data_IF_332334792314
#
_entry.id   IF_332334792314
#
_cell.length_a   1.000
_cell.length_b   1.000
_cell.length_c   1.000
_cell.angle_alpha   90.00
_cell.angle_beta   90.00
_cell.angle_gamma   90.00
#
_symmetry.space_group_name_H-M   'P 1'
#
loop_
_entity.id
_entity.type
_entity.pdbx_description
1 polymer ?
#
# COMPACT_ATOMS: atom_id res chain seq x y z
N UNK A 1 -30.93 10.30 60.65
CA UNK A 1 -29.79 10.33 61.38
C UNK A 1 -28.17 11.36 61.33
N UNK A 2 -28.16 11.81 62.25
CA UNK A 2 -27.36 12.13 63.04
C UNK A 2 -26.12 12.02 62.71
N UNK A 3 -25.38 13.10 62.78
CA UNK A 3 -24.52 13.64 63.80
C UNK A 3 -23.00 12.96 63.73
N UNK A 4 -21.67 13.40 63.67
CA UNK A 4 -21.12 15.03 64.35
C UNK A 4 -19.89 15.16 63.23
N UNK A 5 -19.49 16.40 63.38
CA UNK A 5 -18.98 17.42 64.53
C UNK A 5 -16.89 17.06 64.92
N UNK A 6 -15.98 18.15 65.12
CA UNK A 6 -15.80 19.34 65.19
C UNK A 6 -14.67 19.32 64.59
N UNK A 7 -13.92 20.33 63.99
CA UNK A 7 -13.14 21.13 65.27
C UNK A 7 -12.73 22.44 64.14
N UNK A 8 -12.38 23.61 65.15
CA UNK A 8 -12.96 25.32 64.91
C UNK A 8 -11.48 26.15 64.66
N UNK A 9 -11.47 27.06 64.88
CA UNK A 9 -11.00 28.43 65.16
C UNK A 9 -10.06 29.03 64.51
N UNK A 10 -9.61 30.31 64.19
CA UNK A 10 -8.94 31.30 63.70
C UNK A 10 -8.83 32.40 64.44
N UNK A 11 -8.09 33.50 64.76
CA UNK A 11 -7.17 33.78 64.05
C UNK A 11 -6.54 34.86 65.09
N UNK A 12 -5.70 35.82 65.56
CA UNK A 12 -5.42 37.13 66.02
C UNK A 12 -4.09 37.62 64.99
N UNK A 13 -4.53 38.97 65.14
CA UNK A 13 -3.50 40.13 64.08
C UNK A 13 -2.81 40.98 65.20
N UNK A 14 -1.74 41.51 64.91
CA UNK A 14 -1.42 42.81 64.98
C UNK A 14 0.27 43.44 64.21
N UNK A 15 0.04 44.59 63.91
CA UNK A 15 1.42 44.69 63.16
C UNK A 15 2.72 45.62 64.34
N UNK A 16 3.41 46.58 63.56
CA UNK A 16 4.31 46.38 62.48
C UNK A 16 5.81 47.28 63.67
N UNK A 17 7.04 47.45 63.13
CA UNK A 17 8.15 48.05 63.46
C UNK A 17 8.84 48.24 62.43
N UNK A 18 8.54 49.85 61.70
CA UNK A 18 9.73 50.52 61.20
C UNK A 18 10.95 50.82 61.38
N UNK A 19 12.37 50.93 61.27
CA UNK A 19 13.52 51.51 61.51
C UNK A 19 13.75 51.42 60.20
N UNK A 20 14.40 52.77 60.17
CA UNK A 20 15.05 53.81 58.78
C UNK A 20 16.46 53.92 59.05
N UNK A 21 17.34 53.60 58.24
CA UNK A 21 18.67 53.82 57.76
C UNK A 21 19.20 53.84 56.42
N UNK A 22 18.72 54.97 56.41
CA UNK A 22 19.73 56.14 55.22
C UNK A 22 21.23 55.48 55.27
N UNK A 23 21.75 55.12 53.68
CA UNK A 23 23.12 55.76 53.31
C UNK A 23 23.35 55.69 51.59
N UNK A 24 23.46 56.63 51.04
CA UNK A 24 23.63 56.75 49.85
C UNK A 24 24.59 57.97 49.83
N UNK A 25 25.62 58.15 48.92
CA UNK A 25 26.10 57.22 47.72
C UNK A 25 27.83 57.27 48.02
N UNK A 26 28.49 56.36 46.75
CA UNK A 26 29.64 56.65 46.27
C UNK A 26 29.94 56.37 45.01
N UNK A 27 29.96 56.88 44.15
CA UNK A 27 30.25 57.16 42.69
C UNK A 27 31.64 56.04 42.56
N UNK A 28 31.56 55.03 41.62
CA UNK A 28 33.04 54.00 41.34
C UNK A 28 32.66 53.86 39.80
N UNK A 29 33.19 54.69 38.62
CA UNK A 29 32.84 54.25 37.28
C UNK A 29 33.54 53.05 37.29
N UNK A 30 33.53 52.51 36.62
CA UNK A 30 34.80 51.00 35.45
C UNK A 30 33.36 50.49 34.87
N UNK A 31 32.96 51.24 33.24
CA UNK A 31 32.80 50.91 32.40
C UNK A 31 33.90 49.61 31.36
N UNK A 32 33.82 48.52 31.27
CA UNK A 32 34.81 47.96 30.56
C UNK A 32 33.65 46.81 29.77
N UNK A 33 33.96 47.77 28.60
CA UNK A 33 33.74 47.36 26.88
C UNK A 33 34.04 46.20 27.21
N UNK A 34 33.44 45.09 26.97
CA UNK A 34 33.82 43.87 26.21
C UNK A 34 33.16 43.91 24.93
N UNK A 35 34.54 44.03 23.85
CA UNK A 35 34.73 43.96 22.46
C UNK A 35 35.15 42.33 22.81
N UNK A 36 34.07 41.78 21.91
CA UNK A 36 33.94 40.47 21.60
C UNK A 36 34.48 40.83 19.82
N UNK A 37 35.79 40.64 19.57
CA UNK A 37 36.11 40.59 18.59
C UNK A 37 35.97 39.07 17.45
N UNK A 38 35.16 39.58 16.96
CA UNK A 38 34.92 38.39 16.02
C UNK A 38 36.30 37.33 15.38
N UNK A 39 36.93 36.82 15.92
CA UNK A 39 38.07 35.87 15.56
C UNK A 39 37.25 34.83 13.89
N UNK A 40 37.45 35.53 12.93
CA UNK A 40 37.06 34.23 11.87
C UNK A 40 38.00 33.55 11.73
N UNK A 41 37.98 32.32 12.72
CA UNK A 41 38.58 31.28 12.96
C UNK A 41 38.61 30.56 11.32
N UNK A 42 39.89 30.32 10.59
CA UNK A 42 39.76 29.52 9.58
C UNK A 42 39.60 28.11 9.54
N UNK A 43 38.15 28.06 9.77
CA UNK A 43 37.91 26.53 9.68
C UNK A 43 37.83 25.47 8.26
N UNK A 44 39.06 24.91 8.83
CA UNK A 44 39.20 23.49 7.71
C UNK A 44 37.42 23.15 6.92
N UNK A 45 37.40 22.77 5.90
CA UNK A 45 35.89 22.96 5.40
C UNK A 45 35.29 21.86 5.72
N UNK A 46 35.97 20.88 6.75
CA UNK A 46 35.26 19.45 7.10
C UNK A 46 34.57 20.36 8.56
N UNK A 47 35.29 21.16 9.21
CA UNK A 47 34.78 21.86 9.95
C UNK A 47 33.70 22.63 10.40
N UNK A 48 33.44 23.32 9.23
CA UNK A 48 32.74 24.35 9.13
C UNK A 48 31.29 23.33 8.42
N UNK A 49 31.09 22.40 8.11
CA UNK A 49 30.75 21.31 7.24
C UNK A 49 29.76 20.62 8.71
N UNK A 50 30.90 20.21 9.77
CA UNK A 50 29.99 19.85 10.88
C UNK A 50 29.39 20.69 11.70
N UNK A 51 30.27 21.86 11.71
CA UNK A 51 29.17 22.72 12.58
C UNK A 51 28.00 22.93 11.88
N UNK A 52 28.12 23.38 11.03
CA UNK A 52 26.67 23.58 10.03
C UNK A 52 25.45 22.51 10.12
N UNK A 53 26.02 21.29 9.83
CA UNK A 53 25.15 19.88 10.35
C UNK A 53 24.80 19.59 11.63
N UNK A 54 25.46 20.33 12.65
CA UNK A 54 25.48 20.04 14.16
C UNK A 54 24.10 21.24 14.35
N UNK A 55 24.45 22.35 13.46
CA UNK A 55 23.54 23.47 13.43
C UNK A 55 21.94 23.17 13.05
N UNK A 56 22.23 22.50 11.63
CA UNK A 56 21.22 22.39 11.39
C UNK A 56 20.14 21.07 11.51
N UNK A 57 20.59 20.17 12.53
CA UNK A 57 19.99 19.19 13.20
C UNK A 57 18.98 19.50 14.36
N UNK A 58 19.93 20.87 15.41
CA UNK A 58 19.34 21.86 16.36
C UNK A 58 18.49 21.96 16.07
N UNK A 59 18.68 22.77 14.68
CA UNK A 59 17.34 23.85 14.08
C UNK A 59 15.79 22.63 13.41
N UNK A 60 16.62 21.47 13.51
CA UNK A 60 15.41 20.66 12.69
C UNK A 60 14.48 20.03 14.50
N UNK A 61 15.31 20.00 15.35
CA UNK A 61 14.85 19.33 16.79
C UNK A 61 14.09 20.54 17.00
N UNK A 62 14.49 21.58 16.80
CA UNK A 62 13.72 22.73 17.38
C UNK A 62 12.75 22.99 17.24
N UNK A 63 12.51 22.90 15.52
CA UNK A 63 11.07 22.78 14.65
C UNK A 63 10.36 21.69 14.77
N UNK A 64 10.84 20.81 14.95
CA UNK A 64 10.06 19.03 15.69
C UNK A 64 9.45 19.69 16.58
N UNK A 65 10.09 20.45 17.63
CA UNK A 65 9.12 20.63 18.88
C UNK A 65 8.48 22.09 19.50
N UNK A 66 8.63 22.82 18.59
CA UNK A 66 7.66 23.97 18.47
C UNK A 66 6.90 24.36 17.71
N UNK A 67 5.56 24.32 17.79
CA UNK A 67 4.40 24.75 16.62
C UNK A 67 4.25 25.88 15.70
N UNK A 68 5.74 25.89 14.76
CA UNK A 68 5.83 26.83 13.90
C UNK A 68 4.62 26.99 13.13
N UNK A 69 3.63 28.13 13.00
CA UNK A 69 2.08 28.34 11.87
C UNK A 69 3.17 28.35 10.74
N UNK A 70 2.59 27.50 9.89
CA UNK A 70 3.30 27.46 8.24
C UNK A 70 2.47 27.35 6.83
N UNK A 71 2.06 28.07 6.04
CA UNK A 71 1.66 27.65 5.22
C UNK A 71 1.75 27.66 4.18
N UNK A 72 1.49 26.60 3.18
CA UNK A 72 2.16 26.18 1.61
C UNK A 72 1.83 27.50 0.57
N UNK A 73 2.28 27.99 0.01
CA UNK A 73 1.95 29.03 -1.03
C UNK A 73 2.10 28.03 -2.86
N UNK A 74 3.18 27.70 -2.64
CA UNK A 74 3.21 27.02 -4.35
C UNK A 74 3.84 25.94 -3.85
N UNK A 75 3.33 24.56 -4.81
CA UNK A 75 3.97 23.77 -5.11
C UNK A 75 4.30 23.30 -6.59
N UNK A 76 5.72 23.21 -6.71
CA UNK A 76 6.24 23.43 -8.13
C UNK A 76 7.06 21.76 -8.26
N UNK A 77 6.52 21.14 -9.51
CA UNK A 77 7.02 19.64 -10.03
C UNK A 77 7.89 20.60 -11.03
N UNK A 78 9.10 19.01 -10.96
CA UNK A 78 10.17 19.21 -11.69
C UNK A 78 10.59 17.99 -11.88
N UNK A 79 11.47 17.63 -12.94
CA UNK A 79 12.06 16.36 -13.70
C UNK A 79 11.02 15.63 -13.92
N UNK A 80 9.31 15.87 -14.38
CA UNK A 80 8.18 14.81 -14.81
C UNK A 80 8.61 14.98 -16.50
N UNK A 81 8.89 14.18 -17.14
CA UNK A 81 9.32 14.32 -18.93
C UNK A 81 8.15 13.50 -19.28
N UNK A 82 7.67 12.19 -18.89
CA UNK A 82 6.90 11.48 -19.68
C UNK A 82 5.81 11.45 -18.78
N UNK A 83 5.98 11.92 -17.09
CA UNK A 83 4.14 11.62 -15.89
C UNK A 83 3.85 12.88 -16.48
N UNK A 84 2.74 12.69 -15.98
CA UNK A 84 1.84 13.90 -16.00
C UNK A 84 1.75 14.34 -14.27
N UNK A 85 1.64 16.06 -14.60
CA UNK A 85 1.56 16.57 -13.35
C UNK A 85 0.38 16.04 -12.41
N UNK A 86 -0.62 15.88 -13.17
CA UNK A 86 -2.04 15.32 -12.22
C UNK A 86 -1.99 14.11 -11.30
N UNK A 87 -1.15 13.22 -12.16
CA UNK A 87 -0.47 11.97 -10.86
C UNK A 87 0.19 12.71 -9.96
N UNK A 88 0.91 13.64 -9.82
CA UNK A 88 1.90 13.93 -8.55
C UNK A 88 1.26 14.82 -8.06
N UNK A 89 0.50 15.48 -8.37
CA UNK A 89 -0.40 16.66 -7.59
C UNK A 89 -1.41 15.95 -6.75
N UNK A 90 -2.33 14.78 -7.45
CA UNK A 90 -2.64 13.79 -6.59
C UNK A 90 -2.46 13.43 -5.43
N UNK A 91 -1.17 12.68 -5.67
CA UNK A 91 -0.38 12.25 -4.50
C UNK A 91 0.01 12.81 -3.66
N UNK A 92 0.80 14.44 -3.67
CA UNK A 92 0.92 15.53 -3.36
C UNK A 92 0.25 16.25 -2.43
N UNK A 93 -1.18 16.31 -2.67
CA UNK A 93 -2.78 17.02 -2.55
C UNK A 93 -2.34 16.97 -0.59
N UNK A 94 -1.70 16.49 0.17
CA UNK A 94 -1.77 16.24 1.59
C UNK A 94 -1.02 17.35 1.87
N UNK A 95 0.09 17.87 1.21
CA UNK A 95 0.81 19.06 1.51
C UNK A 95 0.21 20.06 1.56
N UNK A 96 -0.77 20.65 0.82
CA UNK A 96 -1.69 21.62 0.26
C UNK A 96 -2.36 21.97 1.48
N UNK A 97 -2.47 21.04 2.38
CA UNK A 97 -3.46 21.43 3.55
C UNK A 97 -2.94 21.50 4.49
N UNK A 98 -1.25 21.18 4.64
CA UNK A 98 -0.63 21.90 5.79
C UNK A 98 -0.64 22.96 6.43
N UNK A 99 -0.95 23.01 8.06
CA UNK A 99 -1.24 24.14 8.58
C UNK A 99 0.16 24.58 9.69
N UNK A 100 0.86 23.44 9.81
CA UNK A 100 2.30 23.80 10.46
C UNK A 100 3.53 22.92 9.89
N UNK A 101 4.73 23.24 10.09
CA UNK A 101 6.10 22.63 9.80
C UNK A 101 5.69 21.53 10.34
N UNK A 102 5.64 20.90 11.10
CA UNK A 102 5.31 19.46 11.77
C UNK A 102 4.42 18.38 10.73
N UNK A 103 3.25 18.97 10.72
CA UNK A 103 2.18 18.66 9.57
C UNK A 103 2.31 18.86 8.44
N UNK A 104 3.51 19.39 7.75
CA UNK A 104 3.96 19.43 6.72
C UNK A 104 5.10 18.49 6.28
N UNK A 105 6.02 18.24 7.77
CA UNK A 105 7.44 17.14 6.70
C UNK A 105 6.47 16.05 7.23
N UNK A 106 5.22 15.88 7.96
CA UNK A 106 4.97 14.54 8.29
C UNK A 106 4.09 13.98 6.84
N UNK A 107 3.44 15.28 6.20
CA UNK A 107 2.71 14.99 5.11
C UNK A 107 3.93 14.78 3.87
N UNK A 108 4.75 15.52 4.07
CA UNK A 108 5.75 15.38 2.78
C UNK A 108 7.02 13.45 3.06
N UNK A 109 6.51 13.68 4.16
CA UNK A 109 7.03 11.93 4.04
C UNK A 109 6.13 10.69 3.95
N UNK A 110 4.66 10.91 3.76
CA UNK A 110 3.64 10.40 3.09
C UNK A 110 3.61 10.54 1.82
N UNK A 111 3.82 11.31 1.46
CA UNK A 111 3.59 12.06 -0.09
C UNK A 111 5.27 11.51 -0.37
N UNK A 112 6.57 11.57 -0.24
CA UNK A 112 7.72 10.56 -0.64
C UNK A 112 6.95 8.89 -0.59
N UNK A 113 6.55 8.38 0.37
CA UNK A 113 6.16 7.66 0.34
C UNK A 113 5.52 6.99 -0.77
N UNK A 114 4.38 7.79 -0.87
CA UNK A 114 3.17 7.32 -1.99
C UNK A 114 3.89 7.28 -3.74
N UNK A 115 4.37 8.33 -3.68
CA UNK A 115 5.21 8.91 -4.70
C UNK A 115 6.72 7.50 -5.56
N UNK A 116 7.07 7.00 -4.05
CA UNK A 116 8.49 5.84 -4.42
C UNK A 116 7.02 4.48 -4.30
N UNK A 117 5.91 4.71 -4.31
CA UNK A 117 5.33 3.35 -4.27
C UNK A 117 4.41 3.06 -5.50
N UNK A 118 4.80 4.25 -6.31
CA UNK A 118 4.35 3.91 -8.07
C UNK A 118 5.47 3.54 -8.34
N UNK A 119 7.03 3.34 -7.84
CA UNK A 119 7.89 2.69 -9.37
C UNK A 119 8.09 2.70 -10.11
N UNK A 120 8.01 4.01 -10.73
CA UNK A 120 7.85 5.00 -11.58
C UNK A 120 9.01 5.72 -12.14
N UNK A 121 9.50 6.41 -10.36
CA UNK A 121 10.61 7.32 -10.50
C UNK A 121 11.87 6.55 -9.40
N UNK A 122 13.01 6.55 -10.58
CA UNK A 122 14.27 6.39 -9.32
C UNK A 122 14.46 6.74 -8.15
N UNK A 123 14.21 8.39 -8.20
CA UNK A 123 14.78 9.30 -6.76
C UNK A 123 13.29 10.49 -6.54
N UNK A 124 13.34 10.78 -5.70
CA UNK A 124 11.63 11.60 -5.47
C UNK A 124 12.88 12.64 -4.15
N UNK A 125 12.65 14.15 -4.12
CA UNK A 125 13.30 14.79 -3.51
C UNK A 125 12.18 15.95 -2.65
N UNK A 126 11.85 16.22 -1.47
CA UNK A 126 11.05 17.40 -1.79
C UNK A 126 11.72 18.19 -1.35
N UNK A 127 12.39 19.49 -1.23
CA UNK A 127 12.58 20.73 -0.59
C UNK A 127 11.52 21.38 -0.07
N UNK A 128 11.66 22.41 0.71
CA UNK A 128 11.01 23.14 0.97
C UNK A 128 11.93 24.83 1.09
N UNK A 129 11.56 25.34 0.47
CA UNK A 129 11.84 26.96 0.09
C UNK A 129 10.73 27.60 0.95
N UNK A 130 12.02 28.80 1.14
CA UNK A 130 10.57 30.34 1.69
C UNK A 130 9.91 30.91 1.00
N UNK A 131 8.42 31.13 1.39
CA UNK A 131 7.92 31.77 0.72
C UNK A 131 8.69 33.02 0.16
N UNK A 132 7.89 33.76 -0.82
CA UNK A 132 8.59 35.05 -1.16
C UNK A 132 8.17 36.12 0.03
N UNK A 133 9.18 36.94 0.16
CA UNK A 133 9.52 38.17 1.26
C UNK A 133 8.14 38.78 1.15
N UNK A 134 7.30 39.06 0.70
CA UNK A 134 5.77 39.67 0.76
C UNK A 134 4.69 38.81 1.85
N UNK A 135 4.87 37.84 1.70
CA UNK A 135 4.01 36.68 2.64
C UNK A 135 5.30 35.66 3.76
N UNK A 136 5.42 36.78 4.73
CA UNK A 136 5.79 35.81 6.10
C UNK A 136 5.29 34.78 6.55
N UNK A 137 5.32 33.36 6.90
CA UNK A 137 4.78 32.36 7.20
C UNK A 137 4.59 31.14 5.36
N UNK A 138 4.71 31.36 5.08
CA UNK A 138 4.70 30.34 4.04
C UNK A 138 5.97 29.88 3.39
N UNK A 139 5.71 28.84 2.59
CA UNK A 139 6.62 28.06 2.33
C UNK A 139 6.58 27.79 0.68
N UNK A 140 7.04 27.77 -0.12
CA UNK A 140 7.25 26.94 -1.26
C UNK A 140 7.60 25.40 -1.34
N UNK A 141 7.41 24.33 -2.05
CA UNK A 141 7.32 23.07 -1.72
C UNK A 141 7.86 23.10 -3.24
N UNK A 142 8.78 22.15 -3.41
CA UNK A 142 9.51 22.00 -5.28
C UNK A 142 9.97 20.30 -4.40
N UNK A 143 9.12 19.73 -5.50
CA UNK A 143 9.17 18.40 -5.95
C UNK A 143 10.19 17.71 -7.06
N UNK A 144 11.30 17.69 -6.42
CA UNK A 144 12.03 17.32 -7.32
C UNK A 144 11.66 15.58 -7.99
N UNK A 145 11.50 14.94 -9.32
CA UNK A 145 11.68 13.96 -9.50
C UNK A 145 12.58 13.42 -10.72
N UNK A 146 13.05 12.38 -10.29
CA UNK A 146 14.03 11.52 -11.63
C UNK A 146 12.80 10.72 -11.78
N UNK A 147 12.93 10.38 -13.64
CA UNK A 147 11.61 9.39 -13.99
C UNK A 147 12.66 8.26 -14.14
N UNK A 148 12.63 6.69 -14.20
CA UNK A 148 13.32 5.69 -14.56
C UNK A 148 13.46 5.35 -15.63
N UNK A 149 14.36 5.66 -15.77
CA UNK A 149 15.52 5.36 -17.46
C UNK A 149 15.08 4.02 -18.12
N UNK A 150 14.74 2.73 -17.43
CA UNK A 150 14.34 1.56 -18.24
C UNK A 150 12.69 0.88 -17.33
N UNK A 151 11.39 1.81 -18.14
CA UNK A 151 10.45 1.40 -17.57
C UNK A 151 9.81 -0.36 -17.92
N UNK A 152 10.79 -1.01 -18.46
CA UNK A 152 10.55 -2.29 -18.39
C UNK A 152 11.16 -2.88 -18.33
N UNK A 153 10.96 -3.97 -16.74
CA UNK A 153 11.21 -5.22 -16.13
C UNK A 153 10.04 -6.32 -16.61
N UNK A 154 11.56 -7.25 -16.98
CA UNK A 154 10.87 -8.50 -18.10
C UNK A 154 11.73 -10.08 -16.53
N UNK A 155 10.71 -11.22 -16.29
CA UNK A 155 11.13 -12.02 -15.15
C UNK A 155 11.04 -13.05 -16.05
N UNK A 156 11.77 -13.98 -16.11
CA UNK A 156 11.79 -15.60 -16.63
C UNK A 156 12.10 -16.64 -15.88
N UNK A 157 11.24 -17.36 -15.70
CA UNK A 157 11.50 -18.34 -14.35
C UNK A 157 11.23 -19.86 -14.82
N UNK A 158 12.27 -20.85 -14.78
CA UNK A 158 11.69 -22.41 -14.73
C UNK A 158 11.18 -23.00 -13.79
N UNK A 159 9.72 -23.29 -13.34
CA UNK A 159 9.49 -24.07 -12.52
C UNK A 159 9.34 -25.26 -12.50
N UNK A 160 9.94 -26.04 -11.59
CA UNK A 160 9.87 -27.74 -11.78
C UNK A 160 9.16 -28.17 -10.57
N UNK A 161 8.11 -29.39 -10.92
CA UNK A 161 7.41 -29.97 -9.22
C UNK A 161 7.95 -31.10 -9.72
N UNK A 162 8.42 -31.81 -8.94
CA UNK A 162 9.33 -32.88 -9.25
C UNK A 162 7.96 -33.94 -8.42
N UNK A 163 6.91 -33.22 -7.28
CA UNK A 163 6.06 -34.14 -7.12
C UNK A 163 4.84 -34.48 -8.53
N UNK A 164 4.76 -33.72 -8.93
CA UNK A 164 3.51 -33.61 -10.15
C UNK A 164 4.15 -34.05 -11.72
N UNK A 165 5.57 -34.40 -12.02
CA UNK A 165 6.43 -34.52 -12.57
C UNK A 165 5.74 -33.41 -13.62
N UNK A 166 5.88 -32.13 -13.66
CA UNK A 166 5.74 -31.20 -14.19
C UNK A 166 6.61 -30.28 -14.36
N UNK A 167 7.20 -29.58 -15.61
CA UNK A 167 7.73 -28.25 -15.55
C UNK A 167 6.97 -27.10 -16.16
N UNK A 168 7.00 -25.93 -16.02
CA UNK A 168 6.65 -25.04 -16.52
C UNK A 168 8.02 -23.73 -16.67
N UNK A 169 7.90 -22.84 -17.87
CA UNK A 169 8.23 -22.10 -17.94
C UNK A 169 7.51 -20.84 -17.48
N UNK A 170 7.69 -20.06 -17.03
CA UNK A 170 6.78 -18.78 -16.83
C UNK A 170 7.83 -17.25 -17.55
N UNK A 171 7.20 -16.65 -17.60
CA UNK A 171 7.81 -15.59 -18.26
C UNK A 171 6.67 -14.28 -17.66
N UNK A 172 7.65 -13.18 -17.24
CA UNK A 172 6.23 -11.69 -17.07
C UNK A 172 7.26 -10.54 -17.59
N UNK A 173 6.31 -9.78 -17.90
CA UNK A 173 7.09 -8.78 -18.81
C UNK A 173 5.87 -7.37 -18.21
N UNK A 174 6.38 -6.67 -17.77
CA UNK A 174 5.88 -4.93 -16.92
C UNK A 174 6.44 -3.87 -17.66
N UNK A 175 5.82 -3.29 -17.95
CA UNK A 175 5.78 -1.84 -18.70
C UNK A 175 5.11 -0.96 -17.55
N UNK A 176 5.84 0.03 -17.19
CA UNK A 176 5.89 0.66 -16.38
C UNK A 176 5.26 2.25 -16.61
N UNK A 177 4.27 3.06 -16.67
CA UNK A 177 4.36 4.44 -16.84
C UNK A 177 3.96 4.73 -18.75
N UNK A 178 3.82 3.82 -19.40
CA UNK A 178 3.38 4.09 -20.82
C UNK A 178 2.81 5.22 -21.42
N UNK A 179 1.63 5.79 -20.67
CA UNK A 179 0.72 6.76 -21.00
C UNK A 179 1.04 7.93 -20.10
N UNK A 180 1.62 8.06 -19.24
CA UNK A 180 1.76 9.15 -18.52
C UNK A 180 1.21 9.09 -17.12
N UNK A 181 0.40 8.36 -16.85
CA UNK A 181 -0.74 7.90 -15.62
C UNK A 181 -0.14 7.27 -15.08
N UNK A 182 0.85 6.80 -14.43
CA UNK A 182 1.15 5.48 -13.23
C UNK A 182 0.77 4.30 -13.91
N UNK A 183 -0.04 4.10 -15.38
CA UNK A 183 0.01 2.97 -15.93
C UNK A 183 0.77 1.56 -15.96
N UNK A 184 0.65 0.88 -15.36
CA UNK A 184 1.29 -0.41 -15.11
C UNK A 184 0.53 -1.58 -16.50
N UNK A 185 1.30 -2.04 -17.73
CA UNK A 185 1.07 -3.00 -18.37
C UNK A 185 1.88 -4.50 -17.73
N UNK A 186 1.21 -5.54 -17.96
CA UNK A 186 1.44 -6.62 -17.55
C UNK A 186 1.27 -7.45 -18.61
N UNK A 187 2.44 -8.23 -19.65
CA UNK A 187 1.99 -9.62 -19.76
C UNK A 187 2.84 -10.36 -19.52
N UNK A 188 1.96 -11.88 -18.89
CA UNK A 188 2.80 -13.05 -18.65
C UNK A 188 2.01 -14.20 -19.31
N UNK A 189 3.11 -15.22 -19.56
CA UNK A 189 3.12 -16.62 -19.80
C UNK A 189 3.40 -17.34 -19.05
N UNK A 190 2.77 -18.43 -18.77
CA UNK A 190 3.24 -20.14 -18.35
C UNK A 190 2.75 -20.83 -19.25
N UNK A 191 3.99 -21.70 -19.68
CA UNK A 191 3.83 -22.78 -20.58
C UNK A 191 4.54 -24.25 -19.65
N UNK A 192 3.68 -24.71 -19.19
CA UNK A 192 3.55 -26.22 -18.52
C UNK A 192 3.90 -27.04 -19.92
N UNK A 193 5.11 -27.92 -20.29
CA UNK A 193 5.51 -29.06 -20.98
C UNK A 193 4.27 -29.64 -21.43
N UNK A 194 3.17 -30.13 -20.19
CA UNK A 194 2.86 -31.49 -20.11
C UNK A 194 0.98 -31.17 -19.29
N UNK A 195 0.75 -29.99 -19.23
CA UNK A 195 -0.74 -29.73 -18.56
C UNK A 195 -0.76 -28.54 -18.65
N UNK A 196 -0.88 -27.06 -18.81
CA UNK A 196 -0.99 -26.48 -18.17
C UNK A 196 -0.10 -25.09 -18.97
N UNK A 197 -0.98 -24.36 -20.34
CA UNK A 197 -0.91 -23.53 -20.83
C UNK A 197 -1.56 -21.61 -20.31
N UNK A 198 -0.69 -21.29 -20.28
CA UNK A 198 -1.34 -19.29 -19.74
C UNK A 198 -0.86 -18.36 -20.34
N UNK A 199 -1.88 -17.40 -21.24
CA UNK A 199 -1.21 -16.44 -21.22
C UNK A 199 -1.95 -15.32 -21.14
N UNK A 200 -1.76 -14.13 -20.47
CA UNK A 200 -2.52 -13.09 -20.29
C UNK A 200 -1.65 -11.63 -19.98
N UNK A 201 -2.55 -10.92 -20.38
CA UNK A 201 -2.00 -9.24 -20.85
C UNK A 201 -3.11 -8.27 -19.76
N UNK A 202 -2.41 -7.56 -18.89
CA UNK A 202 -3.33 -6.80 -18.09
C UNK A 202 -2.82 -5.09 -18.08
N UNK A 203 -3.74 -4.16 -18.11
CA UNK A 203 -3.30 -3.07 -17.79
C UNK A 203 -3.95 -2.60 -16.27
N UNK A 204 -3.18 -2.19 -15.84
CA UNK A 204 -3.60 -1.33 -14.30
C UNK A 204 -3.01 0.07 -14.18
N UNK A 205 -4.60 0.64 -13.61
CA UNK A 205 -4.04 2.16 -13.04
C UNK A 205 -4.32 2.64 -11.72
N UNK A 206 -3.48 3.28 -11.48
CA UNK A 206 -3.60 3.70 -9.73
C UNK A 206 -4.39 4.58 -9.37
N UNK A 207 -4.73 5.45 -10.07
CA UNK A 207 -5.74 6.44 -10.40
C UNK A 207 -6.61 6.71 -11.48
N UNK A 208 -7.62 6.36 -11.33
CA UNK A 208 -8.99 6.65 -12.22
C UNK A 208 -9.68 7.89 -12.23
N UNK A 209 -9.15 9.21 -13.10
CA UNK A 209 -10.49 9.78 -12.83
C UNK A 209 -10.87 10.41 -11.40
N UNK A 210 -10.06 10.44 -10.33
CA UNK A 210 -10.28 10.72 -9.61
C UNK A 210 -10.66 10.24 -8.26
N UNK A 211 -11.09 8.47 -8.90
CA UNK A 211 -11.24 7.30 -7.90
C UNK A 211 -9.68 6.81 -7.10
N UNK A 212 -9.68 7.01 -6.31
CA UNK A 212 -8.35 6.62 -5.00
C UNK A 212 -8.30 4.62 -5.08
N UNK A 213 -9.16 4.28 -5.82
CA UNK A 213 -9.21 2.95 -6.17
C UNK A 213 -8.21 2.23 -7.92
N UNK A 214 -7.40 1.89 -7.80
CA UNK A 214 -6.89 0.87 -8.28
C UNK A 214 -7.54 0.13 -9.25
N UNK A 215 -7.82 0.64 -10.56
CA UNK A 215 -8.48 -0.25 -11.25
C UNK A 215 -7.89 -1.16 -12.37
N UNK A 216 -8.01 -2.65 -12.29
CA UNK A 216 -7.42 -3.56 -13.30
C UNK A 216 -8.04 -4.27 -13.74
N UNK A 217 -7.67 -4.21 -14.83
CA UNK A 217 -8.02 -4.86 -15.83
C UNK A 217 -7.60 -6.43 -17.34
N UNK A 218 -7.36 -7.51 -16.84
CA UNK A 218 -6.52 -8.14 -17.41
C UNK A 218 -7.37 -9.36 -18.43
N UNK A 219 -6.78 -9.59 -19.03
CA UNK A 219 -7.39 -10.53 -20.63
C UNK A 219 -6.44 -11.86 -20.23
N UNK A 220 -6.74 -12.93 -19.93
CA UNK A 220 -6.08 -14.63 -20.46
C UNK A 220 -6.63 -15.09 -20.94
N UNK A 221 -5.94 -16.10 -21.52
CA UNK A 221 -6.22 -17.54 -22.23
C UNK A 221 -5.67 -18.43 -21.20
N UNK A 222 -6.46 -19.40 -21.35
CA UNK A 222 -5.94 -20.87 -20.69
C UNK A 222 -6.37 -21.67 -20.95
N UNK A 223 -5.57 -22.16 -21.33
CA UNK A 223 -5.22 -24.13 -22.12
C UNK A 223 -5.11 -25.03 -20.90
N UNK A 224 -5.83 -25.94 -20.63
CA UNK A 224 -5.60 -26.52 -19.47
C UNK A 224 -5.78 -28.29 -19.87
N UNK A 225 -4.88 -29.14 -19.51
CA UNK A 225 -4.81 -30.18 -20.07
C UNK A 225 -5.60 -31.45 -19.01
N UNK A 226 -6.88 -31.48 -18.68
CA UNK A 226 -7.41 -32.48 -17.38
C UNK A 226 -7.13 -33.87 -18.19
N UNK A 227 -6.54 -34.48 -19.03
CA UNK A 227 -6.78 -36.23 -19.54
C UNK A 227 -6.62 -37.06 -19.04
N UNK A 228 -4.96 -36.90 -18.26
CA UNK A 228 -4.93 -37.65 -17.09
C UNK A 228 -5.62 -37.93 -15.90
N UNK A 229 -6.32 -37.21 -15.47
CA UNK A 229 -6.77 -36.80 -13.92
C UNK A 229 -8.71 -37.45 -14.47
N UNK A 230 -8.60 -36.11 -15.17
CA UNK A 230 -10.28 -36.15 -15.37
C UNK A 230 -11.07 -36.47 -16.84
N UNK A 231 -9.64 -36.85 -17.80
CA UNK A 231 -10.32 -37.20 -19.07
C UNK A 231 -11.06 -36.30 -20.38
N UNK A 232 -10.61 -34.79 -19.65
CA UNK A 232 -11.32 -33.83 -20.53
C UNK A 232 -10.27 -32.79 -20.70
N UNK A 233 -10.54 -32.09 -21.41
CA UNK A 233 -9.70 -30.67 -22.15
C UNK A 233 -10.37 -29.16 -22.17
N UNK A 234 -9.74 -28.39 -21.34
CA UNK A 234 -10.49 -26.83 -21.33
C UNK A 234 -9.84 -26.15 -21.65
N UNK A 235 -10.57 -25.16 -22.25
CA UNK A 235 -9.67 -23.69 -23.03
C UNK A 235 -10.43 -23.01 -22.58
N UNK A 236 -10.36 -21.71 -21.82
CA UNK A 236 -10.62 -20.59 -21.12
C UNK A 236 -10.80 -19.34 -21.53
N UNK A 237 -11.13 -18.23 -22.32
CA UNK A 237 -10.73 -17.27 -22.57
C UNK A 237 -11.79 -16.00 -21.45
N UNK A 238 -10.53 -15.71 -20.62
CA UNK A 238 -11.17 -14.77 -19.00
C UNK A 238 -10.95 -13.04 -19.28
N UNK A 239 -11.57 -12.47 -18.91
CA UNK A 239 -11.21 -11.05 -18.77
C UNK A 239 -12.05 -10.82 -17.18
N UNK A 240 -11.20 -10.33 -16.71
CA UNK A 240 -11.36 -9.55 -15.01
C UNK A 240 -10.86 -8.74 -14.82
N UNK A 241 -11.96 -7.69 -14.37
CA UNK A 241 -12.44 -6.18 -14.12
C UNK A 241 -11.67 -5.81 -12.44
N UNK A 242 -10.77 -5.83 -11.68
CA UNK A 242 -10.63 -5.14 -10.53
C UNK A 242 -11.64 -3.81 -10.61
N UNK A 243 -12.21 -3.81 -9.41
CA UNK A 243 -13.37 -2.85 -9.48
C UNK A 243 -13.00 -1.88 -7.84
N UNK A 244 -12.69 -2.66 -7.06
CA UNK A 244 -12.64 -1.83 -5.83
C UNK A 244 -11.55 -2.37 -4.47
N UNK A 245 -10.29 -2.13 -4.97
CA UNK A 245 -8.98 -2.14 -3.82
C UNK A 245 -8.95 -1.69 -2.47
N UNK A 246 -9.57 -1.79 -1.31
CA UNK A 246 -9.46 -0.75 -0.15
C UNK A 246 -8.70 -1.81 0.76
N UNK A 247 -7.98 -1.42 0.89
CA UNK A 247 -7.42 -2.24 2.41
C UNK A 247 -6.81 -3.44 2.12
N UNK A 248 -8.11 -4.03 3.39
CA UNK A 248 -8.52 -5.62 2.80
C UNK A 248 -9.17 -6.09 2.27
N UNK A 249 -10.20 -5.37 1.45
CA UNK A 249 -10.99 -5.57 0.43
C UNK A 249 -10.70 -5.65 -1.00
N UNK A 250 -11.07 -6.45 -1.86
CA UNK A 250 -10.35 -6.93 -2.85
C UNK A 250 -11.77 -7.08 -3.58
N UNK A 251 -12.32 -6.41 -4.41
CA UNK A 251 -13.63 -6.91 -5.07
C UNK A 251 -13.05 -6.73 -6.55
N UNK A 252 -13.60 -7.95 -7.12
CA UNK A 252 -13.22 -8.30 -8.88
C UNK A 252 -14.29 -9.04 -9.93
N UNK A 253 -14.90 -8.48 -10.75
CA UNK A 253 -15.77 -8.77 -11.66
C UNK A 253 -14.74 -10.05 -12.90
N UNK A 254 -15.23 -11.24 -12.96
CA UNK A 254 -14.59 -12.09 -14.19
C UNK A 254 -15.71 -12.69 -14.59
N UNK A 255 -15.48 -12.70 -15.99
CA UNK A 255 -16.06 -13.21 -17.10
C UNK A 255 -15.15 -13.89 -18.10
N UNK A 256 -15.36 -15.08 -18.09
CA UNK A 256 -15.22 -16.02 -18.54
C UNK A 256 -15.61 -17.35 -19.52
N UNK A 257 -15.55 -16.90 -20.80
CA UNK A 257 -15.82 -17.57 -21.73
C UNK A 257 -15.11 -19.24 -21.93
N UNK A 258 -15.33 -20.69 -21.43
CA UNK A 258 -15.34 -22.03 -21.25
C UNK A 258 -15.71 -22.43 -22.49
N UNK A 259 -14.92 -23.69 -23.16
CA UNK A 259 -15.10 -24.28 -24.02
C UNK A 259 -14.42 -25.91 -23.57
N UNK A 260 -15.64 -26.94 -22.88
CA UNK A 260 -14.75 -28.06 -22.33
C UNK A 260 -15.19 -28.87 -23.74
N UNK A 261 -13.84 -30.34 -23.90
CA UNK A 261 -13.83 -30.76 -24.92
C UNK A 261 -13.83 -32.04 -24.15
N UNK A 262 -14.19 -32.99 -24.72
CA UNK A 262 -13.44 -34.65 -24.48
C UNK A 262 -13.57 -35.54 -25.41
N UNK A 263 -11.92 -35.19 -25.44
CA UNK A 263 -11.74 -35.94 -27.03
C UNK A 263 -11.59 -37.62 -26.60
N UNK A 264 -11.32 -38.11 -25.62
CA UNK A 264 -10.93 -39.57 -24.85
C UNK A 264 -12.71 -40.22 -24.84
N UNK A 265 -13.71 -39.88 -25.10
CA UNK A 265 -15.32 -40.07 -24.79
C UNK A 265 -15.36 -40.91 -23.24
N UNK A 266 -14.08 -40.80 -22.45
CA UNK A 266 -14.36 -41.21 -21.24
C UNK A 266 -14.64 -40.57 -19.93
N UNK A 267 -14.72 -39.48 -20.11
CA UNK A 267 -15.47 -38.64 -19.46
C UNK A 267 -16.90 -38.89 -18.34
N UNK A 268 -16.72 -38.52 -17.11
CA UNK A 268 -18.13 -38.92 -16.34
C UNK A 268 -19.55 -38.07 -16.73
N UNK A 269 -20.41 -38.87 -16.66
CA UNK A 269 -21.67 -37.92 -16.91
C UNK A 269 -22.00 -36.81 -16.76
N UNK A 270 -21.07 -36.05 -15.55
CA UNK A 270 -21.73 -34.83 -14.93
C UNK A 270 -20.85 -33.65 -16.05
N UNK A 271 -19.23 -34.59 -16.18
CA UNK A 271 -18.42 -33.47 -17.17
C UNK A 271 -18.77 -33.43 -18.73
N UNK A 272 -19.51 -34.93 -18.85
CA UNK A 272 -20.43 -34.56 -20.79
C UNK A 272 -21.50 -33.64 -20.90
N UNK A 273 -22.50 -33.59 -19.27
CA UNK A 273 -23.18 -32.67 -19.55
C UNK A 273 -22.83 -30.83 -19.57
N UNK A 274 -21.76 -30.77 -19.40
CA UNK A 274 -21.48 -29.42 -19.55
C UNK A 274 -20.11 -29.41 -20.73
N UNK A 275 -19.98 -30.33 -21.51
CA UNK A 275 -18.95 -30.12 -22.57
C UNK A 275 -20.20 -28.72 -23.99
N UNK A 276 -18.94 -28.33 -24.58
CA UNK A 276 -19.16 -27.41 -25.18
C UNK A 276 -18.71 -25.63 -24.91
N UNK A 277 -19.17 -24.69 -24.94
CA UNK A 277 -19.60 -23.54 -24.69
C UNK A 277 -20.27 -23.39 -23.28
N UNK A 278 -19.37 -22.86 -22.29
CA UNK A 278 -20.25 -21.85 -21.51
C UNK A 278 -19.49 -20.63 -21.62
N UNK A 279 -20.63 -19.66 -20.22
CA UNK A 279 -20.10 -18.48 -20.19
C UNK A 279 -20.22 -18.09 -18.93
N UNK A 280 -19.36 -18.21 -17.61
CA UNK A 280 -18.93 -17.90 -16.57
C UNK A 280 -18.97 -16.51 -16.20
N UNK A 281 -19.91 -15.80 -15.46
CA UNK A 281 -20.15 -14.85 -14.93
C UNK A 281 -20.05 -14.44 -13.66
N UNK A 282 -18.85 -14.03 -12.89
CA UNK A 282 -18.82 -14.37 -11.22
C UNK A 282 -17.77 -13.09 -10.78
N UNK A 283 -18.65 -12.48 -9.80
CA UNK A 283 -17.97 -11.32 -8.64
C UNK A 283 -17.47 -12.21 -7.64
N UNK A 284 -15.74 -11.84 -7.85
CA UNK A 284 -15.07 -12.37 -6.41
C UNK A 284 -14.94 -11.55 -5.85
N UNK A 285 -15.32 -11.67 -4.69
CA UNK A 285 -14.97 -10.55 -3.08
C UNK A 285 -14.01 -11.25 -2.59
N UNK A 286 -13.02 -10.22 -1.81
CA UNK A 286 -11.88 -11.34 -1.67
C UNK A 286 -11.13 -10.26 0.15
N UNK A 287 -11.26 -10.64 1.16
CA UNK A 287 -10.83 -10.33 2.39
C UNK A 287 -9.81 -10.57 2.81
N UNK A 288 -8.59 -10.20 3.13
CA UNK A 288 -7.38 -10.61 3.75
C UNK A 288 -6.79 -9.48 4.56
N UNK A 289 -5.97 -10.22 5.39
CA UNK A 289 -6.11 -9.42 6.49
C UNK A 289 -4.44 -10.42 6.87
N UNK A 290 -3.56 -9.39 6.90
CA UNK A 290 -1.94 -10.45 7.24
C UNK A 290 -1.29 -9.23 8.33
N UNK A 291 -1.23 -10.07 9.59
CA UNK A 291 -0.58 -9.98 10.86
C UNK A 291 0.39 -10.39 11.20
N UNK A 292 1.34 -11.17 10.12
CA UNK A 292 2.20 -12.18 10.80
C UNK A 292 3.57 -11.42 10.26
N UNK A 293 4.62 -11.36 11.22
CA UNK A 293 6.12 -10.76 11.60
C UNK A 293 6.93 -10.69 10.15
N UNK A 294 6.53 -12.45 9.29
CA UNK A 294 7.26 -12.55 8.05
C UNK A 294 5.97 -13.38 7.23
N UNK A 295 6.68 -13.13 5.98
CA UNK A 295 5.76 -13.30 5.08
C UNK A 295 6.32 -14.83 4.50
N UNK A 296 7.32 -15.29 4.68
CA UNK A 296 7.98 -16.69 4.40
C UNK A 296 8.27 -16.96 5.17
N UNK A 297 9.10 -16.75 6.28
CA UNK A 297 9.03 -17.52 7.57
C UNK A 297 8.29 -16.71 8.80
N UNK A 298 7.02 -16.68 9.07
CA UNK A 298 6.33 -16.11 10.14
C UNK A 298 6.63 -17.50 11.24
N UNK A 299 7.31 -16.41 12.31
CA UNK A 299 7.20 -17.11 14.04
C UNK A 299 6.09 -16.50 14.49
N UNK A 300 5.44 -15.31 14.38
CA UNK A 300 4.52 -15.02 15.30
C UNK A 300 3.25 -14.20 13.96
N UNK A 301 2.40 -14.06 14.48
CA UNK A 301 1.12 -13.79 14.38
C UNK A 301 -0.03 -14.48 13.32
N UNK A 302 -0.75 -13.91 13.04
CA UNK A 302 -1.94 -14.69 11.68
C UNK A 302 -1.74 -14.27 10.69
N UNK A 303 -2.46 -15.08 9.55
CA UNK A 303 -3.02 -14.02 8.26
C UNK A 303 -4.76 -15.04 8.07
N UNK A 304 -5.39 -14.33 7.83
CA UNK A 304 -7.22 -14.81 7.42
C UNK A 304 -7.37 -13.80 6.01
N UNK A 305 -7.75 -14.95 5.59
CA UNK A 305 -8.39 -14.82 4.04
C UNK A 305 -9.72 -15.64 3.51
N UNK A 306 -10.32 -14.48 3.22
CA UNK A 306 -12.10 -14.48 3.39
C UNK A 306 -12.26 -14.49 1.60
N UNK A 307 -12.75 -15.79 0.97
CA UNK A 307 -12.86 -15.48 -0.39
C UNK A 307 -14.28 -15.98 -0.86
N UNK A 308 -15.54 -15.25 -0.78
CA UNK A 308 -16.61 -14.86 -1.43
C UNK A 308 -16.53 -14.72 -3.06
N UNK A 309 -17.36 -15.67 -3.93
CA UNK A 309 -17.43 -15.85 -5.00
C UNK A 309 -19.00 -15.98 -5.43
N UNK A 310 -19.62 -15.63 -6.31
CA UNK A 310 -21.04 -15.51 -6.37
C UNK A 310 -21.21 -15.40 -8.22
N UNK A 311 -21.53 -16.54 -8.59
CA UNK A 311 -21.36 -17.16 -10.03
C UNK A 311 -22.52 -17.06 -10.52
N UNK A 312 -22.71 -16.70 -12.12
CA UNK A 312 -24.31 -16.77 -12.85
C UNK A 312 -24.70 -15.32 -13.11
N UNK A 313 -23.80 -14.14 -12.77
CA UNK A 313 -24.88 -12.81 -12.40
C UNK A 313 -25.55 -12.69 -13.64
N UNK A 314 -24.80 -12.89 -15.03
CA UNK A 314 -25.38 -12.90 -16.30
C UNK A 314 -26.54 -13.65 -16.32
N UNK A 315 -27.65 -13.50 -16.88
CA UNK A 315 -28.88 -14.04 -17.27
C UNK A 315 -28.59 -14.84 -18.20
N UNK A 316 -27.75 -15.80 -18.77
CA UNK A 316 -27.63 -16.87 -19.66
C UNK A 316 -27.62 -18.35 -19.44
N UNK A 317 -28.90 -19.00 -19.93
CA UNK A 317 -28.94 -20.32 -20.34
C UNK A 317 -28.08 -21.30 -19.95
N UNK A 318 -26.78 -21.05 -20.44
CA UNK A 318 -25.46 -21.69 -20.24
C UNK A 318 -24.76 -21.47 -19.03
N UNK A 319 -24.97 -20.22 -18.30
CA UNK A 319 -24.59 -19.44 -17.56
C UNK A 319 -24.82 -20.79 -16.10
N UNK A 320 -23.38 -20.92 -15.13
CA UNK A 320 -23.05 -21.64 -14.29
C UNK A 320 -23.59 -20.75 -13.37
N UNK A 321 -24.29 -20.76 -12.11
CA UNK A 321 -25.34 -20.14 -10.96
C UNK A 321 -24.25 -20.88 -9.46
N UNK A 322 -23.41 -20.33 -9.42
CA UNK A 322 -22.82 -21.44 -7.61
C UNK A 322 -22.47 -20.23 -6.81
N UNK A 323 -22.73 -20.14 -5.82
CA UNK A 323 -22.25 -19.36 -4.65
C UNK A 323 -20.89 -20.50 -4.29
N UNK A 324 -19.67 -19.42 -3.91
CA UNK A 324 -18.55 -20.06 -3.76
C UNK A 324 -17.77 -19.14 -2.06
N UNK A 325 -17.65 -19.87 -0.67
CA UNK A 325 -16.85 -19.54 0.31
C UNK A 325 -16.18 -20.15 0.27
N UNK A 326 -15.08 -19.38 0.55
CA UNK A 326 -13.64 -20.45 1.19
C UNK A 326 -13.10 -19.23 2.26
N UNK A 327 -12.18 -20.30 3.10
CA UNK A 327 -11.41 -19.44 4.41
C UNK A 327 -10.43 -20.17 4.44
N UNK A 328 -9.39 -19.23 4.75
CA UNK A 328 -7.70 -19.65 4.99
C UNK A 328 -7.47 -19.16 5.98
N UNK A 329 -7.13 -19.64 7.15
CA UNK A 329 -6.60 -19.12 8.40
C UNK A 329 -5.15 -19.82 8.37
N UNK A 330 -3.98 -19.04 8.86
CA UNK A 330 -3.38 -19.69 8.71
C UNK A 330 -2.84 -18.88 10.44
N UNK A 331 -2.21 -19.25 11.14
CA UNK A 331 -1.37 -18.72 12.50
C UNK A 331 -0.10 -19.63 13.30
N UNK A 332 0.63 -18.27 13.34
CA UNK A 332 1.92 -18.77 14.13
C UNK A 332 2.25 -18.96 15.46
N UNK A 333 2.53 -19.46 15.92
CA UNK A 333 2.76 -19.40 18.05
C UNK A 333 4.19 -20.05 18.02
N UNK A 334 4.47 -18.78 18.24
CA UNK A 334 6.29 -18.69 18.86
C UNK A 334 6.39 -19.75 20.25
N UNK A 335 7.03 -20.93 20.11
CA UNK A 335 7.00 -21.49 21.09
C UNK A 335 8.60 -21.23 22.31
N UNK A 336 8.87 -19.92 22.28
CA UNK A 336 10.20 -19.24 23.00
C UNK A 336 11.13 -19.87 23.47
N UNK A 337 11.72 -21.26 22.61
CA UNK A 337 12.66 -21.76 22.61
C UNK A 337 13.43 -21.51 21.17
N UNK A 338 14.72 -21.57 21.27
CA UNK A 338 15.34 -21.87 20.22
C UNK A 338 15.20 -21.00 18.98
N UNK A 339 14.21 -19.58 18.56
CA UNK A 339 13.68 -19.20 17.64
C UNK A 339 12.49 -20.53 16.92
N UNK A 340 11.77 -21.03 18.01
CA UNK A 340 10.94 -22.28 17.10
C UNK A 340 9.56 -21.72 17.02
N UNK A 341 9.09 -21.90 16.20
CA UNK A 341 7.24 -21.49 15.87
C UNK A 341 6.50 -22.79 15.60
N UNK A 342 5.50 -22.73 16.10
CA UNK A 342 4.73 -23.76 15.43
C UNK A 342 3.33 -23.36 15.00
N UNK A 343 3.64 -23.67 13.13
CA UNK A 343 2.65 -22.76 12.40
C UNK A 343 1.19 -23.69 12.04
N UNK A 344 0.00 -23.73 12.58
CA UNK A 344 -0.94 -23.93 12.05
C UNK A 344 -1.90 -23.49 10.92
N UNK A 345 -2.69 -24.37 10.09
CA UNK A 345 -2.97 -23.80 8.74
C UNK A 345 -4.16 -24.51 8.80
N UNK A 346 -5.36 -23.96 8.52
CA UNK A 346 -6.69 -24.59 8.11
C UNK A 346 -7.11 -23.87 7.04
N UNK A 347 -7.45 -24.60 6.31
CA UNK A 347 -8.14 -24.34 4.90
C UNK A 347 -9.37 -25.15 4.42
N UNK A 348 -10.64 -24.49 4.32
CA UNK A 348 -11.74 -24.61 3.98
C UNK A 348 -12.92 -23.94 3.05
N UNK A 349 -13.94 -24.97 2.31
CA UNK A 349 -14.57 -24.16 1.00
C UNK A 349 -15.21 -24.95 0.99
N UNK A 350 -16.90 -23.91 0.73
CA UNK A 350 -18.02 -24.88 0.40
C UNK A 350 -18.42 -24.00 -1.39
N UNK A 351 -19.05 -24.96 -1.77
CA UNK A 351 -19.69 -24.50 -3.07
C UNK A 351 -21.37 -24.73 -3.16
N UNK A 352 -21.99 -23.92 -3.51
CA UNK A 352 -23.66 -24.22 -3.56
C UNK A 352 -23.93 -23.78 -4.67
N UNK A 353 -24.65 -24.42 -5.63
CA UNK A 353 -25.65 -24.29 -7.02
C UNK A 353 -26.70 -23.24 -6.15
N UNK A 354 -27.14 -22.08 -7.00
CA UNK A 354 -28.33 -21.25 -6.64
C UNK A 354 -29.00 -21.19 -7.96
N UNK A 355 -30.48 -20.53 -7.36
CA UNK A 355 -31.40 -20.63 -8.70
C UNK A 355 -32.70 -21.42 -9.14
N UNK A 356 -33.39 -21.01 -10.28
CA UNK A 356 -34.28 -22.34 -10.54
C UNK A 356 -33.83 -23.18 -11.10
N UNK A 357 -34.34 -24.58 -11.06
CA UNK A 357 -33.67 -25.35 -11.64
C UNK A 357 -32.37 -26.31 -11.39
N UNK A 358 -31.64 -25.35 -10.70
CA UNK A 358 -29.94 -25.81 -10.08
C UNK A 358 -30.18 -27.46 -9.88
N UNK A 359 -31.08 -28.15 -9.30
CA UNK A 359 -30.73 -30.06 -9.13
C UNK A 359 -30.85 -30.53 -11.02
N UNK A 360 -31.31 -29.70 -12.38
CA UNK A 360 -31.41 -30.21 -13.25
C UNK A 360 -29.99 -30.14 -13.96
N UNK A 361 -29.50 -29.05 -13.80
CA UNK A 361 -27.78 -27.91 -14.31
C UNK A 361 -26.80 -28.69 -13.42
N UNK A 362 -25.86 -29.02 -14.46
CA UNK A 362 -24.36 -29.37 -13.56
C UNK A 362 -23.52 -28.47 -13.02
N UNK A 363 -23.15 -29.18 -11.97
CA UNK A 363 -22.39 -28.43 -10.93
C UNK A 363 -21.18 -28.07 -11.91
N UNK A 364 -20.29 -26.14 -11.18
CA UNK A 364 -19.41 -26.01 -11.43
C UNK A 364 -18.30 -26.80 -11.33
N UNK A 365 -17.48 -26.83 -11.98
CA UNK A 365 -16.40 -27.37 -12.02
C UNK A 365 -15.56 -26.59 -10.89
N UNK A 366 -14.58 -27.36 -9.68
CA UNK A 366 -13.32 -27.12 -8.90
C UNK A 366 -12.85 -26.09 -9.50
#
# INVERSE_FOLDING_TARGET
MVVSVEEQRNPISELPIVDEGDEEPSNGEDDEDFEEEEEEENLTGESRMRSERAKMENLFNRISRERVPLRVHDLLIKGNIKTKDSLIEAEVEGLKNATSMQELLQAATIANDRLHRLEIFDSVNITLDSGPPELPGTANVIVEVVETKNPLTGDIGIFSKPEAGSSSLEGSLKLKNFFGYGDLWDGSFAYGWDQTSEVSAGVSFPRFKGLVTPMLARVSLLSQDWLKFSSYKERSLGLSLGLISYRNHDLAYNLHWRTLTDPSQMSSRSIRRQLGHGLLSSLKYTFKIDRRNSPLRPTQGYAFASTTQIGGLVPDYRSLRFFRQEFDLRYAFPLGFYHAALNFGVSGGVIFPWGSGFLNTPSSLP
#
